data_IF_208948948901
#
_entry.id   IF_208948948901
#
_cell.length_a   1.000
_cell.length_b   1.000
_cell.length_c   1.000
_cell.angle_alpha   90.00
_cell.angle_beta   90.00
_cell.angle_gamma   90.00
#
_symmetry.space_group_name_H-M   'P 1'
#
loop_
_entity.id
_entity.type
_entity.pdbx_description
1 polymer ?
#
# COMPACT_ATOMS: atom_id res chain seq x y z
N UNK A 1 8.99 -24.00 61.59
CA UNK A 1 8.75 -25.27 61.19
C UNK A 1 8.18 -25.18 59.45
N UNK A 2 9.06 -25.62 59.14
CA UNK A 2 8.60 -26.29 57.54
C UNK A 2 8.31 -27.87 57.35
N UNK A 3 7.23 -28.04 57.05
CA UNK A 3 6.89 -29.49 56.63
C UNK A 3 7.14 -29.71 55.26
N UNK A 4 7.67 -30.77 55.24
CA UNK A 4 8.21 -31.16 53.77
C UNK A 4 7.51 -32.58 53.32
N UNK A 5 7.43 -32.58 51.44
CA UNK A 5 6.68 -33.11 50.61
C UNK A 5 7.64 -34.10 49.95
N UNK A 6 7.52 -35.17 50.28
CA UNK A 6 8.63 -35.95 49.53
C UNK A 6 8.50 -36.42 48.25
N UNK A 7 9.07 -36.35 47.10
CA UNK A 7 8.40 -37.36 45.86
C UNK A 7 7.83 -37.37 44.76
N UNK A 8 8.72 -36.63 43.88
CA UNK A 8 8.83 -36.84 42.39
C UNK A 8 10.38 -37.09 41.44
N UNK A 9 11.04 -37.95 42.08
CA UNK A 9 11.78 -38.92 41.46
C UNK A 9 12.14 -39.23 40.20
N UNK A 10 10.97 -38.98 38.99
CA UNK A 10 11.14 -39.68 37.89
C UNK A 10 10.76 -38.96 36.70
N UNK A 11 11.54 -37.54 36.41
CA UNK A 11 11.32 -37.11 35.19
C UNK A 11 12.75 -36.33 34.66
N UNK A 12 13.59 -36.69 34.47
CA UNK A 12 14.82 -35.98 34.15
C UNK A 12 15.53 -37.19 33.70
N UNK A 13 15.57 -37.96 32.78
CA UNK A 13 16.58 -38.71 31.71
C UNK A 13 16.95 -37.53 30.64
N UNK A 14 18.76 -37.15 30.62
CA UNK A 14 19.11 -37.35 29.46
C UNK A 14 19.08 -35.61 29.50
N UNK A 15 19.97 -35.07 29.55
CA UNK A 15 20.67 -33.80 29.39
C UNK A 15 21.64 -34.46 27.99
N UNK A 16 20.91 -33.36 26.92
CA UNK A 16 21.45 -33.58 25.63
C UNK A 16 23.10 -33.20 25.33
N UNK A 17 23.79 -33.39 24.01
CA UNK A 17 25.17 -33.71 24.49
C UNK A 17 25.72 -32.13 23.75
N UNK A 18 26.27 -31.47 24.39
CA UNK A 18 26.91 -30.10 24.17
C UNK A 18 27.36 -30.02 22.95
N UNK A 19 26.65 -30.16 21.61
CA UNK A 19 27.55 -29.75 20.25
C UNK A 19 27.88 -28.85 19.75
N UNK A 20 29.73 -28.46 20.67
CA UNK A 20 30.46 -27.41 19.97
C UNK A 20 30.72 -27.23 18.85
N UNK A 21 29.82 -26.97 18.60
CA UNK A 21 30.11 -26.59 16.89
C UNK A 21 31.19 -25.13 16.69
N UNK A 22 32.19 -25.46 16.41
CA UNK A 22 33.21 -24.11 16.55
C UNK A 22 32.44 -23.11 15.06
N UNK A 23 32.67 -22.17 15.69
CA UNK A 23 31.79 -20.78 15.20
C UNK A 23 33.23 -20.89 14.38
N UNK A 24 32.86 -20.99 13.10
CA UNK A 24 33.48 -20.10 11.58
C UNK A 24 33.27 -18.79 11.86
N UNK A 25 34.41 -18.06 11.71
CA UNK A 25 34.26 -17.12 11.82
C UNK A 25 33.48 -15.95 10.64
N UNK A 26 32.21 -15.81 10.53
CA UNK A 26 31.50 -14.98 9.67
C UNK A 26 32.15 -13.76 9.25
N UNK A 27 33.22 -13.83 8.43
CA UNK A 27 34.30 -13.03 7.95
C UNK A 27 32.89 -12.38 6.54
N UNK A 28 32.40 -10.89 7.41
CA UNK A 28 31.52 -10.34 6.30
C UNK A 28 32.71 -9.76 5.24
N UNK A 29 32.64 -10.40 4.16
CA UNK A 29 32.99 -10.46 3.01
C UNK A 29 32.05 -8.91 2.32
N UNK A 30 32.44 -8.19 2.77
CA UNK A 30 31.40 -7.11 1.89
C UNK A 30 31.69 -6.79 0.15
N UNK A 31 31.16 -7.66 -0.55
CA UNK A 31 31.24 -8.11 -2.24
C UNK A 31 30.21 -7.51 -2.53
N UNK A 32 29.71 -6.44 -2.71
CA UNK A 32 29.68 -6.38 -4.65
C UNK A 32 29.82 -4.39 -4.79
N UNK A 33 30.63 -4.62 -5.89
CA UNK A 33 30.76 -3.20 -6.50
C UNK A 33 28.94 -3.04 -7.54
N UNK A 34 28.14 -2.32 -6.98
CA UNK A 34 26.96 -2.16 -8.06
C UNK A 34 27.37 -2.21 -9.19
N UNK A 35 27.07 -3.25 -10.26
CA UNK A 35 27.46 -2.70 -11.69
C UNK A 35 26.46 -2.29 -12.19
N UNK A 36 25.44 -1.19 -12.16
CA UNK A 36 24.71 -0.62 -13.08
C UNK A 36 24.57 -1.18 -14.16
N UNK A 37 23.98 -1.92 -14.13
CA UNK A 37 23.74 -3.08 -16.01
C UNK A 37 22.12 -1.40 -15.95
N UNK A 38 22.85 -0.94 -16.65
CA UNK A 38 21.32 0.08 -17.39
C UNK A 38 20.30 -0.53 -17.42
N UNK A 39 18.99 -0.32 -16.96
CA UNK A 39 17.38 -1.06 -17.45
C UNK A 39 17.01 -0.95 -18.93
N UNK A 40 17.07 -2.19 -19.16
CA UNK A 40 16.62 -2.53 -20.65
C UNK A 40 15.83 -1.59 -21.09
N UNK A 41 15.61 -0.67 -21.84
CA UNK A 41 14.60 0.20 -22.57
C UNK A 41 13.57 -0.38 -22.94
N UNK A 42 13.13 -1.41 -22.38
CA UNK A 42 11.82 -1.74 -22.86
C UNK A 42 10.68 -2.14 -22.32
N UNK A 43 11.17 -1.90 -20.31
CA UNK A 43 10.56 -2.36 -19.45
C UNK A 43 9.79 -1.20 -18.76
N UNK A 44 9.01 -0.76 -18.16
CA UNK A 44 8.15 0.43 -17.56
C UNK A 44 9.13 0.41 -16.59
N UNK A 45 9.29 1.68 -16.60
CA UNK A 45 10.79 2.25 -15.20
C UNK A 45 10.31 2.05 -13.82
N UNK A 46 9.28 1.97 -13.53
CA UNK A 46 8.52 1.56 -12.11
C UNK A 46 8.94 0.30 -11.73
N UNK A 47 9.43 -0.53 -12.48
CA UNK A 47 9.73 -1.78 -11.98
C UNK A 47 11.19 -1.83 -11.23
N UNK A 48 10.89 -2.46 -9.94
CA UNK A 48 11.67 -2.86 -9.32
C UNK A 48 13.13 -3.89 -9.71
N UNK A 49 14.47 -2.83 -9.45
CA UNK A 49 15.73 -3.51 -10.07
C UNK A 49 16.19 -5.00 -9.28
N UNK A 50 15.55 -5.13 -8.00
CA UNK A 50 16.07 -6.08 -6.88
C UNK A 50 14.49 -5.95 -5.71
N UNK A 51 13.53 -6.87 -6.71
CA UNK A 51 12.20 -7.05 -5.79
C UNK A 51 12.44 -8.09 -4.61
N UNK A 52 13.47 -9.16 -4.69
CA UNK A 52 13.55 -10.14 -3.56
C UNK A 52 14.28 -9.52 -2.29
N UNK A 53 15.06 -8.46 -2.70
CA UNK A 53 15.55 -7.94 -1.48
C UNK A 53 14.89 -7.22 -0.07
N UNK A 54 13.93 -6.72 -0.84
CA UNK A 54 12.64 -5.46 0.39
C UNK A 54 11.72 -5.94 0.75
N UNK A 55 11.54 -7.62 0.87
CA UNK A 55 10.59 -8.19 1.49
C UNK A 55 11.30 -9.00 2.99
N UNK A 56 12.84 -8.89 3.25
CA UNK A 56 13.37 -9.73 3.80
C UNK A 56 13.16 -9.65 5.49
N UNK A 57 12.06 -8.69 5.47
CA UNK A 57 11.32 -8.27 6.70
C UNK A 57 10.26 -8.54 6.99
N UNK A 58 9.47 -9.80 6.64
CA UNK A 58 7.95 -9.59 6.58
C UNK A 58 7.43 -10.49 5.55
N UNK A 59 6.09 -10.71 5.76
CA UNK A 59 5.26 -11.03 4.34
C UNK A 59 4.77 -10.74 3.62
N UNK A 60 5.32 -10.67 2.20
CA UNK A 60 4.91 -9.98 1.20
C UNK A 60 3.55 -9.97 0.58
N UNK A 61 2.81 -10.76 1.39
CA UNK A 61 1.04 -10.46 1.20
C UNK A 61 0.33 -10.01 2.66
N UNK A 62 -0.48 -9.16 1.86
CA UNK A 62 -1.40 -8.05 2.79
C UNK A 62 -2.09 -9.26 3.64
N UNK A 63 -2.46 -10.44 3.72
CA UNK A 63 -2.70 -11.37 4.44
C UNK A 63 -1.62 -12.81 4.89
N UNK A 64 -1.11 -12.35 6.09
CA UNK A 64 -0.31 -13.59 6.22
C UNK A 64 -0.62 -14.66 7.15
N UNK A 65 -2.03 -14.68 6.71
CA UNK A 65 -2.17 -16.25 7.34
C UNK A 65 -3.16 -17.00 6.52
N UNK A 66 -3.34 -16.72 5.53
CA UNK A 66 -4.06 -17.25 4.56
C UNK A 66 -3.46 -18.44 3.28
N UNK A 67 -3.30 -19.58 2.73
CA UNK A 67 -2.75 -19.65 1.73
C UNK A 67 -3.27 -19.16 0.34
N UNK A 68 -2.63 -17.87 0.52
CA UNK A 68 -3.87 -16.56 0.01
C UNK A 68 -2.40 -16.85 -1.73
N UNK A 69 -3.08 -16.91 -2.84
CA UNK A 69 -2.38 -17.02 -4.24
C UNK A 69 -2.92 -15.73 -4.59
N UNK A 70 -1.84 -14.81 -4.83
CA UNK A 70 -1.91 -13.42 -5.54
C UNK A 70 -2.52 -13.93 -6.97
N UNK A 71 -3.42 -12.50 -7.76
CA UNK A 71 -2.96 -12.97 -9.16
C UNK A 71 -1.59 -12.88 -9.89
N UNK A 72 -1.52 -13.54 -10.88
CA UNK A 72 -0.64 -13.89 -11.59
C UNK A 72 0.49 -12.24 -11.73
N UNK A 73 -0.59 -11.36 -12.36
CA UNK A 73 0.20 -9.90 -12.82
C UNK A 73 1.21 -9.33 -11.30
N UNK A 74 0.66 -9.80 -10.45
CA UNK A 74 0.99 -9.39 -8.88
C UNK A 74 2.32 -10.00 -8.35
N UNK A 75 3.67 -10.30 -8.92
CA UNK A 75 4.68 -10.87 -8.86
C UNK A 75 5.82 -10.42 -8.20
N UNK A 76 5.21 -9.46 -7.66
CA UNK A 76 6.61 -8.03 -6.66
C UNK A 76 7.36 -7.74 -7.17
N UNK A 77 7.47 -7.12 -8.18
CA UNK A 77 8.28 -6.27 -8.99
C UNK A 77 7.77 -5.19 -9.30
N UNK A 78 6.51 -4.77 -8.97
CA UNK A 78 6.18 -3.35 -8.49
C UNK A 78 6.55 -2.68 -7.69
N UNK A 79 6.43 -1.28 -6.76
CA UNK A 79 6.82 -0.86 -5.49
C UNK A 79 5.78 -1.19 -4.67
N UNK A 80 5.72 -1.75 -3.24
CA UNK A 80 4.50 -1.58 -2.37
C UNK A 80 3.07 -2.81 -3.06
N UNK A 81 3.62 -4.23 -3.78
CA UNK A 81 2.96 -4.85 -4.36
C UNK A 81 2.92 -6.08 -3.09
N UNK A 82 1.58 -6.15 -2.85
CA UNK A 82 1.30 -6.65 -1.43
C UNK A 82 0.29 -8.22 -2.20
N UNK A 83 0.14 -8.16 -3.02
CA UNK A 83 -0.68 -9.47 -4.19
C UNK A 83 -2.44 -8.71 -3.58
N UNK A 84 -2.68 -7.68 -3.20
CA UNK A 84 -4.15 -7.25 -2.87
C UNK A 84 -4.91 -6.80 -4.30
N UNK A 85 -5.41 -7.81 -4.65
CA UNK A 85 -6.71 -7.07 -5.90
C UNK A 85 -7.55 -8.39 -5.68
N UNK A 86 -8.99 -7.64 -4.68
CA UNK A 86 -9.65 -8.46 -4.59
C UNK A 86 -10.74 -8.55 -5.78
N UNK A 87 -10.58 -7.25 -6.51
CA UNK A 87 -11.52 -6.99 -7.99
C UNK A 87 -10.82 -7.55 -9.49
N UNK A 88 -9.86 -7.75 -9.38
CA UNK A 88 -8.84 -8.03 -10.42
C UNK A 88 -9.12 -6.37 -11.30
N UNK A 89 -9.16 -4.82 -10.57
CA UNK A 89 -9.23 -4.10 -11.64
C UNK A 89 -7.60 -4.17 -12.12
N UNK A 90 -6.59 -4.46 -11.84
CA UNK A 90 -5.40 -4.40 -12.45
C UNK A 90 -4.99 -5.55 -13.52
N UNK A 91 -6.22 -6.26 -13.71
CA UNK A 91 -5.73 -7.16 -15.28
C UNK A 91 -6.85 -6.24 -16.40
N UNK A 92 -8.57 -5.65 -15.78
CA UNK A 92 -8.76 -5.14 -17.40
C UNK A 92 -9.04 -3.77 -17.30
N UNK A 93 -8.89 -3.01 -15.93
CA UNK A 93 -9.47 -1.36 -15.26
C UNK A 93 -8.30 -0.77 -15.59
N UNK A 94 -8.69 0.09 -16.66
CA UNK A 94 -7.84 1.22 -16.74
C UNK A 94 -7.15 1.45 -18.27
N UNK A 95 -7.18 3.15 -18.54
CA UNK A 95 -6.50 2.99 -20.09
C UNK A 95 -5.47 4.01 -19.93
N UNK A 96 -4.38 3.46 -20.61
CA UNK A 96 -3.38 4.22 -20.26
C UNK A 96 -3.63 5.49 -21.26
N UNK A 97 -2.44 6.42 -21.15
CA UNK A 97 -2.92 7.59 -22.37
C UNK A 97 -2.24 6.70 -23.54
N UNK A 98 -0.75 5.93 -23.67
CA UNK A 98 -0.49 5.12 -24.64
C UNK A 98 -0.95 4.50 -25.32
N UNK A 99 -2.28 4.05 -25.14
CA UNK A 99 -3.30 3.00 -25.75
C UNK A 99 -2.56 1.56 -25.98
N UNK A 100 -1.59 1.09 -24.82
CA UNK A 100 -1.01 -0.30 -24.67
C UNK A 100 -1.78 -1.42 -24.59
N UNK A 101 -1.87 -2.30 -25.23
CA UNK A 101 -2.86 -3.57 -25.20
C UNK A 101 -2.12 -4.57 -24.13
N UNK A 102 -0.64 -3.91 -23.48
CA UNK A 102 -0.29 -4.95 -22.76
C UNK A 102 -0.58 -4.59 -21.14
N UNK A 103 -1.11 -5.74 -19.90
CA UNK A 103 -1.56 -5.76 -19.33
C UNK A 103 -0.18 -4.38 -17.73
N UNK A 104 0.89 -4.99 -18.62
CA UNK A 104 1.74 -4.15 -17.29
C UNK A 104 1.80 -2.77 -17.46
N UNK A 105 1.55 -2.00 -18.81
CA UNK A 105 1.25 -0.37 -18.69
C UNK A 105 0.20 -0.23 -18.30
N UNK A 106 -1.42 -1.22 -17.81
CA UNK A 106 -2.38 -0.42 -17.12
C UNK A 106 -2.43 -0.38 -15.47
N UNK A 107 -1.24 -1.39 -14.95
CA UNK A 107 -0.97 -1.90 -13.76
C UNK A 107 -0.24 -0.45 -13.62
N UNK A 108 0.98 -0.24 -14.45
CA UNK A 108 1.53 0.78 -14.06
C UNK A 108 0.73 2.35 -14.43
N UNK A 109 -0.37 2.25 -15.06
CA UNK A 109 -0.87 3.77 -15.05
C UNK A 109 -2.05 3.79 -13.40
N UNK A 110 -2.59 2.28 -13.00
CA UNK A 110 -3.00 2.37 -11.75
C UNK A 110 -1.90 2.90 -11.33
N UNK A 111 -0.74 2.58 -10.73
CA UNK A 111 0.34 2.65 -9.70
C UNK A 111 0.59 4.50 -9.63
N UNK A 112 0.46 4.90 -10.85
CA UNK A 112 1.06 6.59 -10.97
C UNK A 112 -0.02 6.95 -10.29
N UNK A 113 -1.57 6.48 -10.85
CA UNK A 113 -2.78 7.15 -10.01
C UNK A 113 -2.50 6.82 -8.53
N UNK A 114 -2.19 5.94 -7.62
CA UNK A 114 -2.14 5.72 -6.49
C UNK A 114 -1.29 6.80 -6.18
N UNK A 115 0.08 7.01 -6.90
CA UNK A 115 1.08 8.00 -6.22
C UNK A 115 0.66 9.21 -6.20
N UNK A 116 -0.03 9.52 -7.20
CA UNK A 116 -0.65 11.11 -7.44
C UNK A 116 -1.11 11.38 -6.12
N UNK A 117 -2.30 10.46 -5.74
CA UNK A 117 -3.66 10.33 -4.84
C UNK A 117 -2.59 10.33 -3.64
N UNK A 118 -1.52 9.30 -3.43
CA UNK A 118 -0.27 9.32 -2.59
C UNK A 118 0.25 10.75 -2.24
N UNK A 119 1.05 11.41 -3.29
CA UNK A 119 1.40 12.71 -3.12
C UNK A 119 0.35 13.65 -2.59
N UNK A 120 -0.27 13.66 -2.88
CA UNK A 120 -1.39 15.15 -2.71
C UNK A 120 -1.83 14.97 -0.90
N UNK A 121 -1.99 13.09 -0.61
CA UNK A 121 -2.62 13.19 0.64
C UNK A 121 -1.62 13.64 1.99
N UNK A 122 -0.13 12.87 1.14
CA UNK A 122 0.68 13.13 2.28
C UNK A 122 0.91 14.56 2.50
N UNK A 123 0.61 15.42 1.45
CA UNK A 123 0.74 17.12 1.55
C UNK A 123 -0.70 17.48 2.10
N UNK A 124 -1.35 16.99 2.05
CA UNK A 124 -2.77 17.41 2.65
C UNK A 124 -2.67 17.19 4.20
N UNK A 125 -2.30 16.12 4.77
CA UNK A 125 -2.08 15.66 5.69
C UNK A 125 -0.94 16.43 6.73
N UNK A 126 0.11 16.78 6.11
CA UNK A 126 0.87 17.64 6.73
C UNK A 126 0.45 19.07 6.95
N UNK A 127 -0.65 19.56 5.79
CA UNK A 127 -0.94 20.61 5.85
C UNK A 127 -2.06 20.77 7.04
N UNK A 128 -2.97 19.82 6.88
CA UNK A 128 -4.03 19.74 8.28
C UNK A 128 -3.22 20.00 9.11
N UNK A 129 -2.56 18.80 9.92
CA UNK A 129 -1.63 19.05 10.90
C UNK A 129 -1.03 20.19 11.22
N UNK A 130 -0.68 20.60 10.78
CA UNK A 130 0.52 22.41 10.88
C UNK A 130 -0.91 23.18 10.86
N UNK A 131 -1.73 23.07 10.53
CA UNK A 131 -3.01 24.16 10.94
C UNK A 131 -3.54 24.06 12.46
N UNK A 132 -3.83 23.20 12.54
CA UNK A 132 -4.42 22.32 13.70
C UNK A 132 -3.19 22.81 14.67
N UNK A 133 -1.85 23.04 14.32
CA UNK A 133 -0.57 22.91 15.56
C UNK A 133 -0.80 24.17 16.19
N UNK A 134 -1.23 25.15 14.68
CA UNK A 134 -0.85 26.47 14.86
C UNK A 134 -2.21 27.03 15.28
N UNK A 135 -3.14 26.38 16.10
CA UNK A 135 -4.62 26.89 16.29
C UNK A 135 -5.08 27.73 15.43
N UNK A 136 -5.14 27.50 14.39
CA UNK A 136 -5.78 28.30 13.43
C UNK A 136 -7.56 27.66 13.00
N UNK A 137 -7.58 26.75 14.15
CA UNK A 137 -8.73 26.23 13.96
C UNK A 137 -9.14 25.05 13.11
N UNK A 138 -10.19 24.28 12.79
CA UNK A 138 -10.44 23.03 12.03
C UNK A 138 -10.41 23.38 10.55
N UNK A 139 -9.46 22.82 9.92
CA UNK A 139 -8.88 22.50 8.68
C UNK A 139 -10.33 22.75 7.57
N UNK A 140 -11.52 22.20 8.04
CA UNK A 140 -13.04 22.19 6.80
C UNK A 140 -13.32 24.03 7.40
N UNK A 141 -13.20 24.60 8.41
CA UNK A 141 -13.70 25.77 8.64
C UNK A 141 -12.82 26.59 7.88
N UNK A 142 -11.66 26.42 7.78
CA UNK A 142 -10.26 27.44 6.62
C UNK A 142 -10.79 28.59 5.63
N UNK A 143 -11.90 28.25 4.87
CA UNK A 143 -12.01 28.92 3.63
C UNK A 143 -13.11 30.03 4.23
N UNK A 144 -14.04 29.76 5.16
CA UNK A 144 -14.52 30.82 5.83
C UNK A 144 -14.43 31.55 6.61
N UNK A 145 -13.42 31.30 7.61
CA UNK A 145 -12.61 32.32 8.55
C UNK A 145 -11.98 33.07 7.77
N UNK A 146 -11.49 33.13 6.97
CA UNK A 146 -10.38 34.05 6.15
C UNK A 146 -11.29 35.30 5.29
N UNK A 147 -12.64 35.55 5.36
CA UNK A 147 -13.66 36.20 4.79
C UNK A 147 -12.42 37.08 3.36
N UNK A 148 -12.83 36.47 2.65
CA UNK A 148 -11.96 36.87 1.56
C UNK A 148 -12.87 37.50 0.54
N UNK A 149 -11.91 38.71 0.11
CA UNK A 149 -12.78 39.38 -1.27
C UNK A 149 -13.67 38.67 -2.67
N UNK A 150 -14.89 38.40 -2.88
CA UNK A 150 -15.04 37.41 -3.43
C UNK A 150 -14.35 37.55 -5.16
N UNK A 151 -14.01 39.19 -5.32
CA UNK A 151 -13.35 38.53 -6.78
C UNK A 151 -11.70 38.31 -6.71
N UNK A 152 -10.99 39.00 -5.87
CA UNK A 152 -9.90 38.27 -5.21
C UNK A 152 -9.69 36.66 -5.42
N UNK A 153 -10.83 36.23 -4.70
CA UNK A 153 -11.00 34.50 -4.43
C UNK A 153 -11.12 33.95 -5.83
N UNK A 154 -12.17 34.59 -6.23
CA UNK A 154 -12.25 34.03 -8.03
C UNK A 154 -11.24 33.91 -8.90
N UNK A 155 -10.76 35.46 -8.94
CA UNK A 155 -9.28 35.54 -9.52
C UNK A 155 -8.00 34.52 -9.20
N UNK A 156 -7.98 34.02 -7.70
CA UNK A 156 -7.09 33.29 -7.65
C UNK A 156 -7.30 31.62 -7.70
N UNK A 157 -8.61 31.40 -7.57
CA UNK A 157 -9.22 30.52 -7.71
C UNK A 157 -8.61 30.04 -9.24
N UNK A 158 -9.20 30.73 -10.56
CA UNK A 158 -8.90 30.97 -11.43
C UNK A 158 -7.46 30.38 -12.10
N UNK A 159 -7.01 31.50 -11.69
CA UNK A 159 -5.28 31.27 -11.30
C UNK A 159 -4.42 30.06 -10.92
N UNK A 160 -5.07 29.55 -9.76
CA UNK A 160 -4.43 28.54 -9.70
C UNK A 160 -5.38 27.33 -10.31
N UNK A 161 -6.46 27.28 -11.28
CA UNK A 161 -6.89 26.14 -11.96
C UNK A 161 -5.98 25.84 -13.42
N UNK A 162 -6.08 27.43 -13.85
CA UNK A 162 -5.21 27.62 -15.04
C UNK A 162 -3.34 26.81 -14.51
N UNK A 163 -2.79 27.27 -13.27
CA UNK A 163 -1.79 26.98 -13.23
C UNK A 163 -1.78 25.53 -13.37
N UNK A 164 -2.45 24.91 -12.48
CA UNK A 164 -2.55 23.80 -12.34
C UNK A 164 -2.75 22.38 -13.68
N UNK A 165 -3.95 23.18 -14.53
CA UNK A 165 -4.32 22.69 -16.01
C UNK A 165 -2.52 22.44 -17.20
N UNK A 166 -2.10 23.36 -16.58
CA UNK A 166 -0.90 23.65 -17.27
C UNK A 166 0.43 22.39 -16.98
N UNK A 167 0.43 22.69 -15.26
CA UNK A 167 1.61 22.02 -15.16
C UNK A 167 0.72 20.26 -15.48
N UNK A 168 -0.79 19.65 -15.08
CA UNK A 168 -0.92 18.26 -15.30
C UNK A 168 -0.66 17.79 -16.95
N UNK A 169 -0.91 19.21 -17.95
CA UNK A 169 -0.65 18.71 -19.19
C UNK A 169 0.82 18.46 -19.26
N UNK A 170 1.96 18.83 -19.01
CA UNK A 170 3.23 18.67 -18.93
C UNK A 170 3.40 17.48 -18.12
N UNK A 171 2.75 16.81 -17.26
CA UNK A 171 2.64 15.85 -16.76
C UNK A 171 2.46 14.25 -17.53
N UNK A 172 1.28 14.64 -17.97
CA UNK A 172 0.56 13.94 -19.39
C UNK A 172 1.23 13.93 -20.00
N UNK A 173 2.47 14.09 -20.89
CA UNK A 173 3.51 14.95 -21.98
C UNK A 173 4.20 13.56 -21.41
N UNK A 174 5.35 14.15 -20.37
CA UNK A 174 6.25 13.66 -19.48
C UNK A 174 5.93 11.77 -19.91
N UNK A 175 4.57 11.73 -18.81
CA UNK A 175 4.30 10.02 -19.04
C UNK A 175 4.38 9.77 -20.12
N UNK A 176 3.48 9.33 -20.97
CA UNK A 176 3.52 9.34 -23.12
C UNK A 176 4.68 8.98 -23.18
N UNK A 177 5.71 9.74 -22.88
CA UNK A 177 7.04 9.79 -23.70
C UNK A 177 8.09 9.19 -22.92
N UNK A 178 7.65 8.95 -22.08
CA UNK A 178 8.74 8.50 -20.61
C UNK A 178 8.36 7.45 -20.14
N UNK A 179 7.03 7.07 -19.72
CA UNK A 179 6.47 6.02 -18.98
C UNK A 179 6.54 6.55 -17.21
N UNK A 180 7.17 7.57 -17.05
CA UNK A 180 6.39 8.36 -15.81
C UNK A 180 6.41 9.45 -15.91
N UNK A 181 6.11 9.76 -14.19
CA UNK A 181 5.24 11.11 -14.25
C UNK A 181 7.06 12.20 -13.99
N UNK A 182 6.81 13.36 -14.51
CA UNK A 182 8.12 14.17 -14.70
C UNK A 182 7.57 15.56 -14.12
N UNK A 183 8.51 15.95 -13.92
CA UNK A 183 8.15 17.93 -14.35
C UNK A 183 9.74 18.55 -14.39
N UNK A 184 9.61 19.93 -15.29
CA UNK A 184 10.54 20.40 -15.84
C UNK A 184 11.89 19.78 -16.58
N UNK A 185 10.79 19.01 -17.27
CA UNK A 185 11.58 18.27 -17.90
C UNK A 185 12.95 16.77 -17.78
N UNK A 186 12.71 16.44 -16.46
CA UNK A 186 13.06 15.56 -16.00
C UNK A 186 11.45 14.23 -15.73
N UNK A 187 12.24 12.84 -15.95
CA UNK A 187 11.14 12.13 -15.37
C UNK A 187 11.90 11.13 -15.05
N UNK A 188 11.85 10.65 -13.83
CA UNK A 188 10.96 11.76 -12.49
C UNK A 188 12.06 12.57 -12.28
N UNK A 189 10.98 13.84 -11.46
CA UNK A 189 11.77 14.73 -11.08
C UNK A 189 12.61 14.51 -9.98
N UNK A 190 14.18 14.19 -9.72
CA UNK A 190 15.06 13.71 -8.89
C UNK A 190 16.23 14.59 -9.01
N UNK A 191 16.49 15.93 -8.32
CA UNK A 191 17.79 16.60 -8.80
C UNK A 191 18.93 16.26 -7.38
N UNK A 192 18.75 15.22 -6.33
CA UNK A 192 19.39 14.77 -5.46
C UNK A 192 19.27 13.60 -6.13
N UNK A 193 18.94 12.69 -6.59
CA UNK A 193 19.10 11.43 -7.26
C UNK A 193 18.89 9.98 -6.05
N UNK A 194 17.77 10.61 -5.34
CA UNK A 194 17.62 9.68 -4.04
C UNK A 194 16.55 8.94 -4.40
N UNK A 195 15.97 8.14 -5.73
CA UNK A 195 15.21 7.41 -6.19
C UNK A 195 15.96 5.97 -6.23
N UNK A 196 16.01 5.51 -4.71
CA UNK A 196 16.73 4.20 -4.67
C UNK A 196 15.07 3.16 -4.86
N UNK A 197 15.12 2.30 -5.18
CA UNK A 197 14.47 0.95 -4.85
C UNK A 197 13.15 1.02 -3.40
N UNK A 198 14.33 1.12 -2.72
CA UNK A 198 13.84 1.02 -1.51
C UNK A 198 12.95 2.32 -0.56
N UNK A 199 13.52 3.59 -1.25
CA UNK A 199 12.62 4.78 -1.16
C UNK A 199 11.47 4.68 -1.98
N UNK A 200 11.26 4.07 -3.38
CA UNK A 200 10.06 4.13 -4.22
C UNK A 200 8.52 3.52 -2.89
N UNK A 201 9.52 2.12 -2.45
CA UNK A 201 8.81 1.31 -1.59
C UNK A 201 7.96 2.52 -0.57
N UNK A 202 9.28 3.27 -0.10
CA UNK A 202 9.05 3.93 1.34
C UNK A 202 7.83 5.25 0.81
N UNK A 203 8.01 5.75 0.11
CA UNK A 203 7.11 6.48 -0.40
C UNK A 203 5.71 5.66 -0.88
N UNK A 204 5.80 4.64 -1.45
CA UNK A 204 4.40 4.08 -1.83
C UNK A 204 3.60 3.65 -0.62
N UNK A 205 4.51 3.34 0.75
CA UNK A 205 3.96 2.59 2.06
C UNK A 205 3.45 4.02 2.95
N UNK A 206 3.67 5.49 2.72
CA UNK A 206 3.29 6.56 2.97
C UNK A 206 2.24 7.03 2.62
N UNK A 207 2.22 7.05 1.28
CA UNK A 207 1.42 7.49 0.58
C UNK A 207 -0.12 6.69 0.79
N UNK A 208 0.17 5.39 0.82
CA UNK A 208 -1.20 4.23 1.40
C UNK A 208 -1.48 5.11 2.88
N UNK A 209 -0.91 4.72 3.67
CA UNK A 209 -0.70 5.44 4.97
C UNK A 209 -1.50 6.94 5.21
N UNK A 210 -0.92 7.50 4.33
CA UNK A 210 -1.66 9.19 4.67
C UNK A 210 -3.27 9.20 3.85
N UNK A 211 -3.51 8.30 2.79
CA UNK A 211 -4.40 8.60 1.81
C UNK A 211 -6.00 7.80 2.88
N UNK A 212 -5.16 6.41 3.96
CA UNK A 212 -6.19 6.17 4.78
C UNK A 212 -6.38 7.29 6.61
N UNK A 213 -5.31 7.88 6.42
CA UNK A 213 -5.35 9.09 7.23
C UNK A 213 -6.07 10.05 7.08
N UNK A 214 -6.39 10.71 6.11
CA UNK A 214 -7.11 11.81 5.12
C UNK A 214 -8.69 11.06 5.69
N UNK A 215 -8.95 9.79 5.62
CA UNK A 215 -10.04 9.37 5.06
C UNK A 215 -10.42 9.32 6.77
N UNK A 216 -9.94 9.24 7.98
CA UNK A 216 -9.98 9.47 9.04
C UNK A 216 -9.56 10.27 9.89
N UNK A 217 -9.61 11.79 9.33
CA UNK A 217 -9.35 12.58 9.19
C UNK A 217 -11.07 13.63 9.12
N UNK A 218 -11.37 13.19 7.69
CA UNK A 218 -12.51 13.16 7.01
C UNK A 218 -13.87 12.76 8.31
N UNK A 219 -13.63 11.33 8.61
CA UNK A 219 -14.97 10.58 9.28
C UNK A 219 -14.54 11.05 10.69
N UNK A 220 -13.46 11.47 11.30
CA UNK A 220 -13.63 12.45 12.76
C UNK A 220 -13.97 13.53 12.91
N UNK A 221 -14.12 14.51 11.53
CA UNK A 221 -14.74 15.76 11.52
C UNK A 221 -16.10 15.72 11.68
N UNK A 222 -16.55 14.69 11.31
CA UNK A 222 -17.84 14.10 11.00
C UNK A 222 -18.45 13.38 12.20
N UNK A 223 -17.55 12.51 12.44
CA UNK A 223 -18.13 11.91 13.74
C UNK A 223 -18.05 12.86 15.24
N UNK A 224 -16.62 13.62 15.67
CA UNK A 224 -16.47 14.33 16.35
C UNK A 224 -16.78 15.65 16.79
N UNK A 225 -16.57 16.07 15.37
CA UNK A 225 -16.44 17.58 15.10
C UNK A 225 -15.04 18.37 15.96
N UNK A 226 -14.22 17.75 15.85
CA UNK A 226 -13.23 17.98 16.62
C UNK A 226 -11.63 17.70 15.41
N UNK A 227 -10.50 18.73 15.58
CA UNK A 227 -9.43 18.39 14.63
C UNK A 227 -8.91 16.92 15.51
N UNK A 228 -8.24 16.59 13.83
CA UNK A 228 -7.27 15.06 14.73
C UNK A 228 -6.29 15.08 15.50
N UNK A 229 -5.68 16.24 15.72
CA UNK A 229 -4.81 16.44 16.86
C UNK A 229 -5.18 16.83 18.56
N UNK A 230 -7.09 17.06 18.02
CA UNK A 230 -7.61 17.16 19.54
C UNK A 230 -7.89 15.44 19.82
N UNK A 231 -8.62 15.38 18.45
CA UNK A 231 -9.18 13.51 19.00
C UNK A 231 -8.20 12.84 19.68
N UNK A 232 -6.90 12.89 18.67
CA UNK A 232 -5.88 12.03 19.09
C UNK A 232 -5.19 12.30 20.78
N UNK A 233 -5.15 13.64 21.25
CA UNK A 233 -5.15 13.83 22.64
C UNK A 233 -6.51 13.28 23.76
N UNK A 234 -7.37 13.15 23.08
CA UNK A 234 -8.74 13.00 23.69
C UNK A 234 -8.32 11.24 23.68
N UNK A 235 -8.28 10.87 22.50
CA UNK A 235 -7.95 9.44 23.22
C UNK A 235 -6.91 8.75 23.64
N UNK A 236 -6.06 9.66 23.39
CA UNK A 236 -4.81 9.85 24.56
C UNK A 236 -5.09 9.60 26.15
N UNK A 237 -6.03 10.59 26.92
CA UNK A 237 -6.43 9.96 27.99
C UNK A 237 -7.47 9.50 28.59
N UNK A 238 -8.28 9.02 27.55
CA UNK A 238 -8.94 7.95 27.52
C UNK A 238 -9.71 6.80 26.60
N UNK A 239 -8.59 6.12 26.59
CA UNK A 239 -8.46 4.82 24.82
C UNK A 239 -9.69 3.82 25.42
N UNK A 240 -9.99 3.86 26.16
CA UNK A 240 -12.01 3.28 25.76
C UNK A 240 -13.18 4.19 25.62
N UNK A 241 -13.07 5.59 26.58
CA UNK A 241 -14.09 6.11 26.24
C UNK A 241 -13.98 6.79 24.90
N UNK A 242 -12.72 7.26 24.50
CA UNK A 242 -12.72 8.20 23.11
C UNK A 242 -12.31 7.28 22.03
N UNK A 243 -13.53 6.18 22.14
CA UNK A 243 -13.46 5.49 20.78
C UNK A 243 -14.66 5.78 19.73
N UNK A 244 -14.48 5.02 18.53
CA UNK A 244 -15.20 5.15 17.65
C UNK A 244 -16.46 4.31 17.51
N UNK A 245 -16.30 3.61 18.75
CA UNK A 245 -17.49 2.66 18.97
C UNK A 245 -18.52 3.56 20.36
N UNK A 246 -18.11 4.56 20.80
CA UNK A 246 -18.82 5.19 22.10
C UNK A 246 -18.90 6.84 21.40
N UNK A 247 -18.80 7.34 20.11
CA UNK A 247 -19.78 8.17 19.92
C UNK A 247 -21.00 8.13 19.54
N UNK A 248 -21.97 7.59 20.29
CA UNK A 248 -23.35 7.24 19.99
C UNK A 248 -23.44 7.07 18.33
N UNK A 249 -24.68 7.67 17.88
CA UNK A 249 -25.32 7.23 16.44
C UNK A 249 -24.26 7.24 15.48
N UNK A 250 -23.53 7.96 15.42
CA UNK A 250 -22.50 8.08 14.46
C UNK A 250 -21.47 7.20 14.34
N UNK A 251 -21.14 7.19 15.59
CA UNK A 251 -19.93 6.21 15.83
C UNK A 251 -20.08 4.88 15.45
N UNK A 252 -21.31 4.42 16.10
CA UNK A 252 -22.18 3.22 15.72
C UNK A 252 -22.57 2.69 13.95
N UNK A 253 -22.64 4.15 13.28
CA UNK A 253 -23.04 4.13 11.63
C UNK A 253 -21.50 3.68 11.11
N UNK A 254 -20.59 4.12 11.34
CA UNK A 254 -19.26 3.91 10.68
C UNK A 254 -18.66 2.11 11.37
N UNK A 255 -19.07 1.99 12.30
CA UNK A 255 -18.87 0.43 12.90
C UNK A 255 -19.52 -0.39 12.20
N UNK A 256 -20.62 -0.08 12.12
CA UNK A 256 -21.67 -1.05 11.18
C UNK A 256 -20.96 -0.99 9.49
N UNK A 257 -20.86 -0.07 9.31
CA UNK A 257 -20.17 -0.16 7.53
C UNK A 257 -19.02 -0.63 7.40
N UNK A 258 -18.25 -0.35 8.30
CA UNK A 258 -16.66 -1.39 8.33
C UNK A 258 -17.06 -2.63 8.53
N UNK A 259 -18.21 -3.76 9.54
CA UNK A 259 -18.50 -4.97 9.98
C UNK A 259 -18.72 -5.47 8.42
N UNK A 260 -19.68 -4.60 8.07
CA UNK A 260 -20.31 -4.93 6.26
C UNK A 260 -19.48 -5.14 5.31
N UNK A 261 -18.42 -4.21 5.16
CA UNK A 261 -17.19 -4.36 4.78
C UNK A 261 -16.23 -5.72 4.86
N UNK A 262 -15.80 -5.88 5.53
CA UNK A 262 -15.39 -7.13 6.42
C UNK A 262 -15.76 -8.04 5.90
N UNK A 263 -17.13 -8.44 6.34
CA UNK A 263 -17.86 -9.57 5.69
C UNK A 263 -17.86 -9.73 4.03
N UNK A 264 -18.37 -8.59 3.56
CA UNK A 264 -18.38 -8.49 2.30
C UNK A 264 -16.75 -9.28 1.65
N UNK A 265 -16.06 -8.59 2.27
CA UNK A 265 -14.71 -9.23 1.71
C UNK A 265 -14.34 -10.54 1.62
N UNK A 266 -14.26 -10.73 3.11
CA UNK A 266 -14.63 -12.60 3.34
C UNK A 266 -15.05 -13.35 2.29
N UNK A 267 -16.54 -12.75 2.00
CA UNK A 267 -17.71 -13.88 1.50
C UNK A 267 -16.98 -13.55 -0.31
N UNK A 268 -16.50 -12.83 -0.46
CA UNK A 268 -15.88 -12.07 -1.84
C UNK A 268 -14.72 -12.93 -2.04
N UNK A 269 -13.80 -13.59 -1.09
CA UNK A 269 -12.92 -14.39 -1.03
C UNK A 269 -13.17 -15.44 -1.02
N UNK A 270 -14.51 -16.46 -0.23
CA UNK A 270 -14.56 -17.29 -0.47
C UNK A 270 -15.53 -18.18 -1.37
N UNK A 271 -16.02 -17.32 -2.48
CA UNK A 271 -17.03 -17.40 -3.64
C UNK A 271 -15.70 -17.55 -4.46
N UNK A 272 -14.50 -16.39 -4.64
CA UNK A 272 -13.40 -16.94 -5.18
C UNK A 272 -13.07 -18.50 -5.08
N UNK A 273 -12.12 -18.59 -3.68
CA UNK A 273 -11.81 -20.25 -3.63
C UNK A 273 -12.35 -21.16 -3.87
N UNK A 274 -14.06 -21.04 -3.74
CA UNK A 274 -15.06 -22.24 -4.59
C UNK A 274 -15.00 -22.54 -5.73
N UNK A 275 -14.73 -21.32 -6.62
CA UNK A 275 -14.81 -20.96 -8.34
C UNK A 275 -13.95 -21.63 -8.76
N UNK A 276 -12.70 -21.36 -8.03
CA UNK A 276 -11.45 -21.52 -8.44
C UNK A 276 -11.16 -23.63 -8.18
N UNK A 277 -11.96 -23.82 -7.09
CA UNK A 277 -11.97 -25.39 -6.54
C UNK A 277 -12.70 -26.19 -8.05
N UNK A 278 -14.02 -25.10 -8.36
CA UNK A 278 -15.11 -25.59 -9.24
C UNK A 278 -14.10 -25.64 -10.91
N UNK A 279 -13.17 -24.99 -10.87
CA UNK A 279 -12.64 -24.66 -12.59
C UNK A 279 -11.32 -25.99 -12.20
N UNK A 280 -11.14 -26.32 -10.95
CA UNK A 280 -9.95 -27.35 -11.35
C UNK A 280 -10.52 -28.80 -11.31
N UNK A 281 -11.87 -29.26 -11.13
CA UNK A 281 -12.55 -30.80 -11.68
C UNK A 281 -12.85 -30.98 -12.56
N UNK A 282 -12.55 -30.08 -13.71
CA UNK A 282 -12.57 -30.15 -15.08
C UNK A 282 -11.90 -30.77 -16.23
N UNK A 283 -10.84 -30.71 -15.39
CA UNK A 283 -9.52 -31.51 -16.53
C UNK A 283 -9.59 -33.31 -16.30
N UNK A 284 -10.23 -33.42 -17.07
CA UNK A 284 -10.36 -35.05 -17.77
C UNK A 284 -9.16 -35.44 -18.10
N UNK A 285 -8.87 -37.29 -17.64
CA UNK A 285 -7.97 -37.26 -17.97
C UNK A 285 -7.72 -37.36 -19.34
N UNK A 286 -6.76 -36.61 -20.30
CA UNK A 286 -6.80 -37.63 -21.75
C UNK A 286 -6.45 -38.54 -21.76
N UNK A 287 -7.01 -39.91 -22.18
CA UNK A 287 -7.15 -40.83 -22.37
C UNK A 287 -5.89 -40.82 -23.36
N UNK A 288 -4.66 -41.51 -23.45
CA UNK A 288 -3.65 -41.35 -24.25
C UNK A 288 -4.03 -43.22 -24.85
N UNK A 289 -4.66 -43.44 -26.06
CA UNK A 289 -4.63 -44.11 -26.78
C UNK A 289 -3.13 -44.37 -27.29
N UNK A 290 -2.55 -45.99 -27.53
CA UNK A 290 -1.28 -46.30 -27.81
C UNK A 290 -1.53 -46.44 -29.42
N UNK A 291 0.09 -46.08 -29.67
CA UNK A 291 0.31 -45.67 -31.30
C UNK A 291 -0.29 -47.34 -32.16
N UNK A 292 -1.02 -47.30 -33.05
CA UNK A 292 -0.76 -48.68 -33.80
C UNK A 292 0.43 -48.67 -34.90
N UNK A 293 0.85 -49.94 -34.84
CA UNK A 293 2.06 -49.92 -35.69
C UNK A 293 1.72 -50.02 -37.34
N UNK A 294 2.00 -49.40 -38.40
CA UNK A 294 2.23 -49.68 -39.25
C UNK A 294 3.28 -50.73 -40.54
N UNK A 295 2.02 -51.67 -40.67
CA UNK A 295 2.56 -52.62 -42.05
C UNK A 295 3.34 -52.14 -42.80
#
# INVERSE_FOLDING_TARGET
MAFSVSGTKNLLHGTPPVISRKCKAFTVVARRTVSSKASSSNSPNWLLSEPNRLWEIGSRYWLPFNDYTPPEYLDGTLPGDRGFDPFRLGESWGSPPNDSDDPRSRIGWLLEGELYNGRVAMLAVVGILSVEALGRGPWWEAVNQNNFDPLRFTGGVVAFHTAFALLEKRRIENYEEKGEAGHFGQAPFDPLQQTTDYNRQAEVRNARTAMLAMLGFAVQAWVTGKGPLENAYDHLKDPFGANVFTYGDKGLKVTAAFLVFAVALHLAEITRVRAAKGSGAKATPATSSPPQPSS
#
